data_IF_215588737091
#
_entry.id   IF_215588737091
#
_cell.length_a   1.000
_cell.length_b   1.000
_cell.length_c   1.000
_cell.angle_alpha   90.00
_cell.angle_beta   90.00
_cell.angle_gamma   90.00
#
_symmetry.space_group_name_H-M   'P 1'
#
loop_
_entity.id
_entity.type
_entity.pdbx_description
1 polymer ?
#
# COMPACT_ATOMS: atom_id res chain seq x y z
N UNK A 1 -33.19 -16.91 -17.80
CA UNK A 1 -32.38 -17.22 -17.17
C UNK A 1 -30.81 -16.66 -17.92
N UNK A 2 -30.97 -16.35 -19.21
CA UNK A 2 -29.61 -16.41 -20.14
C UNK A 2 -29.80 -15.34 -20.32
N UNK A 3 -30.73 -14.39 -20.41
CA UNK A 3 -31.14 -12.70 -20.71
C UNK A 3 -30.27 -11.96 -19.43
N UNK A 4 -30.47 -12.08 -18.61
CA UNK A 4 -30.32 -11.72 -16.92
C UNK A 4 -28.69 -11.56 -17.03
N UNK A 5 -28.15 -13.09 -17.19
CA UNK A 5 -26.71 -13.52 -17.27
C UNK A 5 -26.19 -12.79 -17.91
N UNK A 6 -26.78 -12.90 -19.00
CA UNK A 6 -26.33 -12.08 -20.62
C UNK A 6 -25.60 -10.49 -20.24
N UNK A 7 -26.84 -9.97 -19.71
CA UNK A 7 -26.90 -8.56 -19.77
C UNK A 7 -25.74 -7.96 -17.90
N UNK A 8 -25.61 -8.78 -17.59
CA UNK A 8 -24.75 -8.83 -16.54
C UNK A 8 -23.18 -9.04 -17.06
N UNK A 9 -23.17 -9.89 -17.58
CA UNK A 9 -21.41 -10.15 -17.98
C UNK A 9 -21.10 -8.97 -19.11
N UNK A 10 -22.50 -8.50 -20.08
CA UNK A 10 -22.30 -7.14 -20.64
C UNK A 10 -21.93 -6.03 -20.18
N UNK A 11 -22.73 -5.46 -18.63
CA UNK A 11 -22.38 -4.77 -17.63
C UNK A 11 -21.03 -4.82 -17.32
N UNK A 12 -21.20 -5.56 -16.99
CA UNK A 12 -19.39 -5.91 -16.05
C UNK A 12 -18.28 -5.91 -16.80
N UNK A 13 -18.24 -6.70 -17.88
CA UNK A 13 -16.90 -7.27 -19.07
C UNK A 13 -16.79 -8.34 -18.94
N UNK A 14 -16.28 -8.97 -20.14
CA UNK A 14 -15.57 -10.55 -19.58
C UNK A 14 -13.96 -10.70 -19.19
N UNK A 15 -13.20 -9.53 -18.71
CA UNK A 15 -11.94 -9.78 -17.76
C UNK A 15 -12.54 -9.74 -16.92
N UNK A 16 -13.33 -8.95 -16.41
CA UNK A 16 -13.75 -9.06 -14.82
C UNK A 16 -14.44 -10.11 -14.26
N UNK A 17 -15.47 -10.74 -15.06
CA UNK A 17 -16.30 -11.87 -15.28
C UNK A 17 -15.19 -12.81 -14.80
N UNK A 18 -13.90 -13.23 -15.51
CA UNK A 18 -13.08 -14.06 -15.76
C UNK A 18 -12.37 -14.15 -14.34
N UNK A 19 -11.57 -13.29 -14.35
CA UNK A 19 -11.34 -12.72 -12.51
C UNK A 19 -11.81 -13.27 -11.65
N UNK A 20 -13.17 -12.83 -11.47
CA UNK A 20 -14.06 -12.99 -10.59
C UNK A 20 -14.51 -14.99 -10.47
N UNK A 21 -14.84 -15.17 -11.41
CA UNK A 21 -14.78 -16.89 -11.24
C UNK A 21 -13.69 -17.37 -11.38
N UNK A 22 -12.27 -17.07 -11.23
CA UNK A 22 -11.13 -17.38 -10.84
C UNK A 22 -11.02 -17.52 -9.47
N UNK A 23 -10.85 -16.25 -9.00
CA UNK A 23 -10.69 -16.13 -7.55
C UNK A 23 -12.01 -16.74 -6.77
N UNK A 24 -13.06 -16.93 -7.00
CA UNK A 24 -13.85 -18.04 -6.54
C UNK A 24 -13.56 -19.33 -6.64
N UNK A 25 -13.18 -19.40 -7.78
CA UNK A 25 -12.40 -21.44 -7.66
C UNK A 25 -11.67 -21.43 -6.78
N UNK A 26 -10.70 -20.29 -6.65
CA UNK A 26 -9.84 -20.23 -5.97
C UNK A 26 -10.13 -20.84 -4.31
N UNK A 27 -10.92 -20.08 -4.12
CA UNK A 27 -11.67 -19.98 -2.93
C UNK A 27 -12.30 -21.77 -2.49
N UNK A 28 -13.22 -22.23 -3.56
CA UNK A 28 -13.79 -23.08 -3.90
C UNK A 28 -12.75 -24.45 -3.71
N UNK A 29 -11.56 -24.36 -4.18
CA UNK A 29 -10.16 -25.47 -3.63
C UNK A 29 -9.41 -25.43 -2.61
N UNK A 30 -9.37 -23.72 -1.98
CA UNK A 30 -8.63 -23.95 -0.95
C UNK A 30 -8.86 -25.24 0.39
N UNK A 31 -10.25 -25.12 0.67
CA UNK A 31 -10.10 -26.34 1.92
C UNK A 31 -9.92 -27.80 1.18
N UNK A 32 -9.53 -27.98 0.07
CA UNK A 32 -9.15 -29.42 -0.52
C UNK A 32 -7.80 -29.46 -0.16
N UNK A 33 -7.21 -28.11 -0.28
CA UNK A 33 -5.84 -27.74 0.27
C UNK A 33 -4.91 -27.94 1.29
N UNK A 34 -6.09 -27.99 2.59
CA UNK A 34 -6.03 -27.48 3.62
C UNK A 34 -5.56 -26.35 4.18
N UNK A 35 -6.14 -25.16 3.45
CA UNK A 35 -6.05 -24.02 3.77
C UNK A 35 -7.87 -23.80 3.81
N UNK A 36 -7.24 -22.67 5.26
CA UNK A 36 -8.74 -22.69 6.23
C UNK A 36 -9.31 -21.03 5.34
N UNK A 37 -10.20 -20.86 4.50
CA UNK A 37 -11.61 -19.91 3.87
C UNK A 37 -10.98 -18.74 4.47
N UNK A 38 -11.19 -18.64 6.24
CA UNK A 38 -11.75 -17.83 7.34
C UNK A 38 -10.73 -17.26 6.94
N UNK A 39 -9.70 -17.59 7.40
CA UNK A 39 -8.28 -17.07 7.75
C UNK A 39 -8.19 -16.24 6.41
N UNK A 40 -8.02 -17.06 5.17
CA UNK A 40 -7.75 -16.08 3.83
C UNK A 40 -8.72 -15.17 3.58
N UNK A 41 -9.54 -15.14 3.96
CA UNK A 41 -10.58 -14.36 3.16
C UNK A 41 -10.40 -13.11 4.33
N UNK A 42 -10.08 -13.33 5.67
CA UNK A 42 -9.64 -11.73 6.18
C UNK A 42 -8.27 -11.10 6.06
N UNK A 43 -7.44 -12.59 5.25
CA UNK A 43 -5.97 -11.67 4.78
C UNK A 43 -6.20 -11.08 3.56
N UNK A 44 -6.69 -11.30 2.90
CA UNK A 44 -7.37 -10.65 1.65
C UNK A 44 -8.11 -9.56 1.66
N UNK A 45 -9.25 -9.62 3.08
CA UNK A 45 -9.56 -8.12 3.26
C UNK A 45 -8.69 -7.43 3.33
N UNK A 46 -7.99 -7.09 4.17
CA UNK A 46 -6.83 -6.59 5.01
C UNK A 46 -5.85 -6.19 3.44
N UNK A 47 -5.67 -7.28 2.66
CA UNK A 47 -4.90 -6.98 1.57
C UNK A 47 -5.84 -5.86 0.79
N UNK A 48 -6.80 -6.04 0.63
CA UNK A 48 -8.20 -5.60 -0.65
C UNK A 48 -8.00 -3.79 -0.02
N UNK A 49 -7.90 -4.10 1.64
CA UNK A 49 -7.95 -2.36 2.26
C UNK A 49 -6.52 -1.49 2.03
N UNK A 50 -5.32 -2.04 1.98
CA UNK A 50 -4.40 -1.74 1.54
C UNK A 50 -3.97 -1.24 0.61
N UNK A 51 -4.30 -2.35 -0.41
CA UNK A 51 -3.82 -1.89 -1.97
C UNK A 51 -5.23 -0.96 -2.56
N UNK A 52 -6.49 -1.17 -1.72
CA UNK A 52 -7.24 0.23 -1.84
C UNK A 52 -7.34 1.45 -2.01
N UNK A 53 -6.16 2.07 -1.17
CA UNK A 53 -5.89 3.68 -0.76
C UNK A 53 -5.31 3.63 -1.54
N UNK A 54 -4.11 2.78 -2.35
CA UNK A 54 -2.90 2.99 -3.75
C UNK A 54 -3.83 3.73 -4.56
N UNK A 55 -4.87 2.43 -5.17
CA UNK A 55 -5.98 2.47 -6.31
C UNK A 55 -7.06 3.69 -5.91
N UNK A 56 -7.20 4.31 -5.05
CA UNK A 56 -8.29 5.09 -4.97
C UNK A 56 -7.24 6.95 -5.08
N UNK A 57 -5.75 6.45 -4.63
CA UNK A 57 -5.11 7.60 -4.74
C UNK A 57 -4.30 7.99 -6.52
N UNK A 58 -5.01 6.67 -7.36
CA UNK A 58 -4.77 6.99 -8.55
C UNK A 58 -6.20 8.00 -9.63
N UNK A 59 -7.35 7.87 -9.13
CA UNK A 59 -8.44 7.99 -9.36
C UNK A 59 -8.16 9.60 -9.63
N UNK A 60 -7.99 10.73 -8.67
CA UNK A 60 -7.95 11.98 -9.11
C UNK A 60 -7.06 12.34 -10.43
N UNK A 61 -6.22 11.43 -10.82
CA UNK A 61 -5.08 11.86 -11.71
C UNK A 61 -5.32 11.27 -13.06
N UNK A 62 -6.51 9.91 -13.23
CA UNK A 62 -6.78 9.78 -14.04
C UNK A 62 -8.55 10.49 -14.10
N UNK A 63 -8.80 10.92 -13.84
CA UNK A 63 -10.14 12.07 -14.05
C UNK A 63 -9.44 13.31 -14.49
N UNK A 64 -7.91 14.01 -14.10
CA UNK A 64 -7.82 15.01 -14.66
C UNK A 64 -7.07 14.76 -15.97
N UNK A 65 -7.20 13.85 -16.42
CA UNK A 65 -6.76 13.45 -17.90
C UNK A 65 -4.92 13.31 -18.11
N UNK A 66 -4.13 13.24 -16.85
CA UNK A 66 -2.84 13.13 -16.87
C UNK A 66 -2.13 11.68 -17.27
N UNK A 67 -3.26 10.75 -17.30
CA UNK A 67 -2.85 9.45 -17.54
C UNK A 67 -2.29 8.95 -16.40
N UNK A 68 -1.02 8.11 -15.97
CA UNK A 68 -0.86 7.09 -15.36
C UNK A 68 0.04 8.13 -14.49
N UNK A 69 -0.26 7.97 -12.75
CA UNK A 69 0.94 8.17 -11.70
C UNK A 69 1.48 7.82 -11.57
N UNK A 70 2.59 8.40 -11.96
CA UNK A 70 3.99 8.09 -11.53
C UNK A 70 4.48 8.90 -9.99
N UNK A 71 3.63 9.58 -9.72
CA UNK A 71 3.91 10.04 -8.12
C UNK A 71 3.32 9.49 -6.81
N UNK A 72 2.86 8.21 -7.18
CA UNK A 72 3.11 7.20 -6.32
C UNK A 72 4.23 6.73 -5.47
N UNK A 73 5.31 6.36 -6.55
CA UNK A 73 6.30 6.42 -5.57
C UNK A 73 7.13 7.03 -4.79
N UNK A 74 6.67 8.30 -4.95
CA UNK A 74 7.22 9.34 -4.37
C UNK A 74 6.11 9.56 -2.98
N UNK A 75 5.20 9.13 -2.65
CA UNK A 75 4.21 9.45 -1.80
C UNK A 75 4.20 7.70 -0.89
N UNK A 76 5.01 6.77 -1.51
CA UNK A 76 5.27 5.52 -0.78
C UNK A 76 7.09 6.06 0.13
N UNK A 77 7.50 6.82 -0.88
CA UNK A 77 8.90 7.25 0.14
C UNK A 77 8.45 8.27 1.19
N UNK A 78 7.91 8.88 1.26
CA UNK A 78 7.61 9.66 2.29
C UNK A 78 6.62 8.71 3.40
N UNK A 79 5.98 7.72 2.68
CA UNK A 79 5.15 6.98 4.10
C UNK A 79 6.57 6.36 4.38
N UNK A 80 7.90 5.65 3.60
CA UNK A 80 8.80 5.11 4.21
C UNK A 80 9.47 5.93 5.31
N UNK A 81 9.96 7.01 5.43
CA UNK A 81 10.44 7.85 5.90
C UNK A 81 9.90 8.14 6.97
N UNK A 82 8.24 8.66 6.94
CA UNK A 82 8.04 8.33 8.39
C UNK A 82 7.87 7.29 8.80
N UNK A 83 7.84 5.87 8.61
CA UNK A 83 7.79 4.83 9.36
C UNK A 83 8.79 4.87 10.09
N UNK A 84 9.64 5.01 8.96
CA UNK A 84 11.23 4.59 9.72
C UNK A 84 11.42 5.58 10.47
N UNK A 85 11.45 6.94 10.69
CA UNK A 85 11.47 7.96 11.68
C UNK A 85 10.93 7.48 12.97
N UNK A 86 9.40 7.23 12.96
CA UNK A 86 9.08 6.83 13.96
C UNK A 86 9.47 5.62 14.86
N UNK A 87 10.29 4.53 14.05
CA UNK A 87 10.77 3.48 14.92
C UNK A 87 12.16 4.13 15.40
N UNK A 88 12.82 4.88 14.94
CA UNK A 88 13.79 5.35 15.50
C UNK A 88 13.70 6.43 16.67
N UNK A 89 12.39 6.68 16.55
CA UNK A 89 11.76 7.74 18.05
C UNK A 89 11.21 6.53 19.10
N UNK A 90 11.42 5.51 18.71
CA UNK A 90 11.33 4.19 19.63
C UNK A 90 9.69 4.12 19.83
N UNK A 91 8.68 4.76 19.53
CA UNK A 91 7.58 4.99 19.48
C UNK A 91 6.78 4.12 19.37
N UNK A 92 5.89 3.50 20.20
CA UNK A 92 5.09 1.74 19.86
C UNK A 92 3.65 2.13 19.87
N UNK A 93 2.89 1.33 19.15
CA UNK A 93 1.75 1.28 19.34
C UNK A 93 0.62 2.15 18.51
N UNK A 94 -0.42 2.15 18.75
CA UNK A 94 -1.25 3.19 17.60
C UNK A 94 -0.79 5.13 17.68
N UNK A 95 0.23 5.60 18.68
CA UNK A 95 0.54 6.74 18.44
C UNK A 95 2.10 6.73 17.59
N UNK A 96 2.25 5.72 17.59
CA UNK A 96 3.46 5.80 17.12
C UNK A 96 3.30 5.32 15.61
N UNK A 97 1.90 4.90 15.26
CA UNK A 97 1.28 5.07 13.49
C UNK A 97 1.01 6.20 13.35
N UNK A 98 0.40 6.79 14.46
CA UNK A 98 0.19 8.15 14.09
C UNK A 98 1.23 9.39 13.97
N UNK A 99 2.22 9.41 14.61
CA UNK A 99 3.51 10.41 14.62
C UNK A 99 4.11 9.81 13.41
N UNK A 100 4.27 8.42 12.52
CA UNK A 100 5.02 8.00 11.27
C UNK A 100 3.85 8.68 10.57
N UNK A 101 2.68 9.00 10.52
CA UNK A 101 1.68 9.32 9.55
C UNK A 101 1.87 10.31 9.25
N UNK A 102 1.69 11.35 10.69
CA UNK A 102 1.53 13.02 10.74
C UNK A 102 2.97 13.43 9.79
N UNK A 103 4.12 12.49 9.59
CA UNK A 103 5.53 13.00 9.36
C UNK A 103 5.41 12.80 7.69
N UNK A 104 4.95 11.40 7.19
CA UNK A 104 4.77 10.82 6.44
C UNK A 104 3.73 11.82 5.17
N UNK A 105 2.58 12.10 6.04
CA UNK A 105 1.76 13.54 5.34
C UNK A 105 2.64 14.96 4.97
N UNK A 106 3.43 14.95 5.85
CA UNK A 106 4.07 16.47 5.87
C UNK A 106 5.05 16.22 5.02
N UNK A 107 5.68 15.33 4.22
CA UNK A 107 6.76 15.13 3.53
C UNK A 107 6.02 14.58 1.86
N UNK A 108 5.21 13.76 2.51
CA UNK A 108 4.25 13.72 1.05
C UNK A 108 3.95 14.66 0.15
N UNK A 109 3.56 16.15 1.18
CA UNK A 109 2.80 17.48 0.62
C UNK A 109 3.95 18.27 0.07
N UNK A 110 4.66 18.19 0.53
CA UNK A 110 5.98 19.10 0.23
C UNK A 110 6.65 17.93 -1.45
N UNK A 111 6.70 16.92 -1.65
CA UNK A 111 7.13 15.77 -2.50
C UNK A 111 6.22 15.85 -3.65
N UNK A 112 5.09 16.27 -3.61
CA UNK A 112 3.32 16.10 -4.09
C UNK A 112 3.67 17.48 -4.63
N UNK A 113 4.18 18.53 -4.06
CA UNK A 113 3.77 20.19 -4.21
C UNK A 113 4.75 20.42 -5.34
N UNK A 114 6.45 19.59 -4.92
CA UNK A 114 7.35 20.22 -6.26
C UNK A 114 6.81 19.38 -7.36
N UNK A 115 6.53 18.14 -7.14
CA UNK A 115 6.28 17.29 -8.45
C UNK A 115 4.64 17.88 -9.35
N UNK A 116 3.96 18.47 -8.61
CA UNK A 116 3.08 18.99 -9.65
C UNK A 116 3.56 20.52 -9.96
N UNK A 117 4.46 21.25 -9.37
CA UNK A 117 4.93 22.01 -10.48
C UNK A 117 6.28 22.06 -10.94
N UNK A 118 7.02 20.74 -11.34
CA UNK A 118 7.60 20.02 -12.33
C UNK A 118 6.54 19.78 -13.65
N UNK A 119 5.54 18.79 -13.20
CA UNK A 119 4.32 18.78 -14.23
C UNK A 119 3.57 19.77 -14.88
N UNK A 120 3.09 20.64 -13.92
CA UNK A 120 2.60 22.24 -14.77
C UNK A 120 3.85 23.08 -15.56
N UNK A 121 5.08 22.39 -15.53
CA UNK A 121 6.33 23.09 -16.24
C UNK A 121 6.03 23.05 -17.94
N UNK A 122 6.03 20.90 -17.91
CA UNK A 122 6.67 20.36 -19.15
C UNK A 122 4.98 19.91 -19.18
N UNK A 123 4.08 20.74 -20.00
CA UNK A 123 2.93 20.82 -20.47
C UNK A 123 3.19 19.94 -22.41
N UNK A 124 2.78 19.02 -22.34
CA UNK A 124 2.40 18.25 -23.12
C UNK A 124 3.34 16.55 -23.04
N UNK A 125 4.16 16.58 -22.53
CA UNK A 125 5.56 15.67 -22.19
C UNK A 125 5.10 14.92 -20.78
N UNK A 126 4.04 14.94 -20.19
CA UNK A 126 3.72 14.92 -19.00
C UNK A 126 4.45 13.29 -18.57
N UNK A 127 3.43 12.58 -19.34
CA UNK A 127 3.72 11.32 -18.92
C UNK A 127 4.81 10.73 -19.05
N UNK A 128 6.12 11.41 -19.97
CA UNK A 128 7.48 11.09 -20.21
C UNK A 128 8.07 11.31 -18.92
N UNK A 129 8.08 13.11 -18.05
CA UNK A 129 8.91 13.32 -17.33
C UNK A 129 7.99 12.02 -15.66
N UNK A 130 6.87 12.33 -16.07
CA UNK A 130 6.60 11.78 -14.61
C UNK A 130 6.97 9.79 -14.59
N UNK A 131 7.30 9.42 -15.49
CA UNK A 131 7.88 7.92 -15.55
C UNK A 131 9.16 8.12 -15.24
N UNK A 132 10.12 9.39 -15.77
CA UNK A 132 11.29 9.48 -15.21
C UNK A 132 11.71 10.23 -14.12
N UNK A 133 10.67 10.86 -13.53
CA UNK A 133 10.92 11.05 -12.05
C UNK A 133 10.59 10.06 -10.89
N UNK A 134 9.11 8.80 -11.48
CA UNK A 134 9.12 7.96 -10.66
C UNK A 134 10.44 7.06 -10.51
N UNK A 135 10.82 6.26 -11.68
CA UNK A 135 11.99 5.78 -11.67
C UNK A 135 13.22 6.17 -10.92
N UNK A 136 13.56 7.62 -11.08
CA UNK A 136 14.62 8.19 -10.50
C UNK A 136 14.21 8.58 -8.64
N UNK A 137 12.96 8.49 -8.83
CA UNK A 137 13.01 8.60 -7.10
C UNK A 137 13.02 6.99 -6.42
N UNK A 138 12.34 6.18 -7.03
CA UNK A 138 13.04 4.94 -6.71
C UNK A 138 14.30 4.39 -6.16
N UNK A 139 14.95 4.82 -7.55
CA UNK A 139 16.64 4.45 -7.27
C UNK A 139 17.33 5.46 -6.68
N UNK A 140 17.14 6.90 -6.20
CA UNK A 140 17.51 7.68 -4.75
C UNK A 140 16.95 7.22 -3.62
N UNK A 141 16.04 6.75 -3.39
CA UNK A 141 15.30 6.23 -2.29
C UNK A 141 16.60 4.67 -2.04
N UNK A 142 16.46 4.10 -2.83
CA UNK A 142 17.53 2.66 -2.40
C UNK A 142 18.64 3.15 -2.08
N UNK A 143 19.13 4.20 -2.60
CA UNK A 143 20.60 4.81 -2.18
C UNK A 143 20.23 5.43 -1.10
N UNK A 144 19.30 6.23 -0.56
CA UNK A 144 19.73 6.96 0.89
C UNK A 144 18.96 5.96 1.90
N UNK A 145 18.38 4.90 1.72
CA UNK A 145 18.29 3.50 2.30
C UNK A 145 19.10 3.27 3.00
N UNK A 146 20.31 3.31 1.93
CA UNK A 146 21.46 2.87 2.28
C UNK A 146 22.62 3.58 3.20
N UNK A 147 22.50 4.71 2.65
CA UNK A 147 23.03 6.13 3.30
C UNK A 147 22.68 6.67 4.77
N UNK A 148 21.36 6.56 5.02
CA UNK A 148 20.55 6.79 5.93
C UNK A 148 21.09 6.51 7.33
N UNK A 149 21.64 7.58 8.19
CA UNK A 149 22.50 7.02 9.46
C UNK A 149 21.39 6.73 10.45
N UNK A 150 20.62 5.90 10.54
CA UNK A 150 19.35 5.33 11.18
C UNK A 150 20.13 4.20 11.98
N UNK A 151 20.17 4.10 13.72
CA UNK A 151 20.88 3.27 14.90
C UNK A 151 20.32 2.35 14.82
N UNK A 152 18.75 2.21 14.77
CA UNK A 152 17.88 1.64 16.12
C UNK A 152 18.41 0.09 15.42
N UNK A 153 18.91 -1.09 16.22
CA UNK A 153 19.09 -2.24 15.86
C UNK A 153 17.77 -3.48 15.17
N UNK A 154 16.59 -2.49 15.43
CA UNK A 154 15.53 -3.33 14.69
C UNK A 154 15.36 -3.08 13.09
N UNK A 155 16.28 -1.93 12.79
CA UNK A 155 16.33 -1.30 11.47
C UNK A 155 17.89 -1.94 10.51
N UNK A 156 18.78 -2.64 11.50
CA UNK A 156 20.06 -3.00 11.02
C UNK A 156 19.58 -4.48 10.87
N UNK A 157 18.90 -5.00 10.30
CA UNK A 157 19.17 -6.82 10.13
C UNK A 157 20.00 -7.35 8.61
N UNK A 158 21.23 -7.02 8.64
CA UNK A 158 22.42 -7.89 7.67
C UNK A 158 22.24 -9.03 7.88
N UNK A 159 22.14 -9.51 6.72
CA UNK A 159 22.67 -10.67 6.11
C UNK A 159 24.50 -10.98 6.70
N UNK A 160 25.08 -11.20 7.58
CA UNK A 160 26.14 -11.59 7.81
C UNK A 160 26.51 -10.48 9.08
N UNK A 161 25.92 -9.53 9.79
CA UNK A 161 26.43 -8.65 11.31
C UNK A 161 26.54 -7.25 10.69
N UNK A 162 26.95 -6.73 9.58
CA UNK A 162 27.00 -5.81 9.17
C UNK A 162 27.04 -4.94 7.65
N UNK A 163 26.17 -3.93 7.49
CA UNK A 163 26.07 -3.67 6.53
C UNK A 163 24.57 -2.86 5.64
N UNK A 164 24.25 -3.80 5.09
CA UNK A 164 22.80 -3.65 4.25
C UNK A 164 21.32 -3.78 4.72
N UNK A 165 20.65 -2.69 5.00
CA UNK A 165 19.50 -2.55 5.28
C UNK A 165 18.55 -3.08 4.27
N UNK A 166 18.18 -4.65 4.39
CA UNK A 166 17.42 -5.25 3.59
C UNK A 166 16.02 -4.70 3.96
N UNK A 167 15.12 -5.20 5.12
CA UNK A 167 14.54 -5.16 5.96
C UNK A 167 14.32 -4.63 6.76
N UNK A 168 12.99 -4.13 7.43
CA UNK A 168 12.70 -3.90 8.53
C UNK A 168 11.70 -4.92 9.68
N UNK A 169 11.71 -4.91 10.86
CA UNK A 169 10.60 -5.56 11.50
C UNK A 169 9.88 -4.11 12.39
N UNK A 170 8.75 -4.44 11.93
CA UNK A 170 7.74 -3.72 12.21
C UNK A 170 6.86 -4.05 13.55
N UNK A 171 7.27 -5.78 13.55
CA UNK A 171 6.75 -6.53 14.91
C UNK A 171 6.25 -6.35 16.02
N UNK A 172 6.97 -5.39 16.58
CA UNK A 172 7.39 -4.80 17.83
C UNK A 172 6.70 -3.17 18.35
N UNK A 173 6.23 -2.23 17.42
CA UNK A 173 5.80 -1.72 16.76
C UNK A 173 4.23 -1.03 16.64
N UNK A 174 4.16 -1.90 15.25
CA UNK A 174 2.79 -1.51 15.32
C UNK A 174 1.96 -2.32 14.14
N UNK A 175 2.54 -3.46 14.10
CA UNK A 175 2.29 -4.41 12.52
C UNK A 175 0.80 -4.24 12.60
N UNK A 176 0.12 -4.84 13.53
CA UNK A 176 -1.17 -4.53 13.48
C UNK A 176 -2.62 -3.62 13.84
N UNK A 177 -1.45 -2.43 14.25
CA UNK A 177 -2.96 -1.27 15.05
C UNK A 177 -3.53 -1.30 14.19
N UNK A 178 -3.50 -1.21 12.92
CA UNK A 178 -4.66 -0.90 11.76
C UNK A 178 -5.57 -2.28 11.56
N UNK A 179 -5.41 -3.11 11.58
CA UNK A 179 -6.19 -4.32 11.38
C UNK A 179 -6.94 -4.86 12.27
N UNK A 180 -6.44 -4.46 13.89
CA UNK A 180 -6.67 -4.72 15.07
C UNK A 180 -7.73 -3.69 15.40
N UNK A 181 -7.28 -2.01 14.89
CA UNK A 181 -8.17 -1.42 15.62
C UNK A 181 -9.59 -1.25 14.70
N UNK A 182 -10.52 -1.52 16.02
CA UNK A 182 -12.03 -1.71 16.18
C UNK A 182 -12.41 -2.95 14.66
N UNK A 183 -11.37 -4.07 14.96
CA UNK A 183 -11.76 -5.05 14.43
C UNK A 183 -13.37 -6.02 14.84
N UNK A 184 -14.29 -6.45 14.05
CA UNK A 184 -15.23 -6.71 14.14
C UNK A 184 -14.73 -8.18 13.82
N UNK A 185 -14.81 -9.28 15.19
CA UNK A 185 -14.51 -10.94 15.40
C UNK A 185 -16.29 -12.02 14.50
N UNK A 186 -16.31 -12.09 13.94
CA UNK A 186 -17.35 -12.94 13.21
C UNK A 186 -17.08 -14.47 13.30
N UNK A 187 -17.01 -14.86 14.52
CA UNK A 187 -16.44 -16.35 14.81
C UNK A 187 -14.84 -16.73 15.15
N UNK A 188 -14.76 -17.95 15.46
CA UNK A 188 -13.11 -17.80 16.11
C UNK A 188 -12.00 -17.58 14.94
N UNK A 189 -11.83 -17.70 13.88
CA UNK A 189 -10.90 -17.54 12.70
C UNK A 189 -11.34 -16.26 11.96
N UNK A 190 -13.01 -15.97 12.17
CA UNK A 190 -12.75 -14.51 11.22
C UNK A 190 -13.15 -13.23 11.54
N UNK A 191 -11.99 -12.49 11.02
CA UNK A 191 -11.97 -11.07 12.02
C UNK A 191 -12.14 -10.04 10.10
N UNK A 192 -13.10 -8.83 10.60
CA UNK A 192 -12.92 -7.89 9.86
C UNK A 192 -12.31 -6.90 10.26
N UNK A 193 -11.44 -6.35 9.22
CA UNK A 193 -10.72 -5.46 9.28
C UNK A 193 -10.68 -4.03 9.50
N UNK A 194 -12.07 -3.62 9.97
CA UNK A 194 -12.86 -2.32 10.12
C UNK A 194 -12.13 -1.05 10.04
N UNK A 195 -10.53 -0.91 10.97
CA UNK A 195 -9.53 0.01 10.56
C UNK A 195 -9.43 0.38 9.44
N UNK A 196 -8.87 -0.41 8.70
CA UNK A 196 -8.09 -0.72 7.12
C UNK A 196 -9.16 -0.02 6.33
N UNK A 197 -10.65 0.02 6.34
CA UNK A 197 -11.75 0.33 5.92
C UNK A 197 -11.98 2.11 6.02
N UNK A 198 -11.80 2.59 7.21
CA UNK A 198 -12.11 3.79 7.92
C UNK A 198 -11.32 4.58 7.39
N UNK A 199 -9.98 4.59 6.44
CA UNK A 199 -9.14 5.56 5.60
C UNK A 199 -9.34 5.43 4.20
N UNK A 200 -11.09 4.72 3.71
CA UNK A 200 -11.52 4.67 2.63
C UNK A 200 -12.31 6.36 2.11
#
# INVERSE_FOLDING_TARGET
VNDKLRSFIEAAGWPRVIIGLFLLSLFVAAPFVGVRVDTSLSDTLVRVGMNGVMVLALVPMVQSGCGLNFGLPLGIIAGLVGAVTSIEMVVRGLPGFLVAMAIAIALAVVLGYAYGLLLNRVKGDEMMIATYVGFSSVALMCMAWLLLPYKSPNMIWGYGGSGLRTTISVQGYWLKVLSDFMSFNVGPYFYFPTGMFLFF
#
